data_IF_387455439343
#
_entry.id   IF_387455439343
#
_cell.length_a   1.000
_cell.length_b   1.000
_cell.length_c   1.000
_cell.angle_alpha   90.00
_cell.angle_beta   90.00
_cell.angle_gamma   90.00
#
_symmetry.space_group_name_H-M   'P 1'
#
loop_
_entity.id
_entity.type
_entity.pdbx_description
1 polymer ?
#
# COMPACT_ATOMS: atom_id res chain seq x y z
N UNK A 1 5.14 18.40 -7.84
CA UNK A 1 4.34 18.02 -8.90
C UNK A 1 3.68 16.65 -8.30
N UNK A 2 2.51 16.58 -7.81
CA UNK A 2 1.68 15.40 -7.40
C UNK A 2 1.50 14.13 -9.48
N UNK A 3 2.40 13.79 -9.04
CA UNK A 3 2.67 12.40 -10.58
C UNK A 3 1.07 11.87 -10.02
N UNK A 4 0.94 11.53 -11.13
CA UNK A 4 -0.36 10.23 -11.43
C UNK A 4 -0.32 8.73 -10.95
N UNK A 5 -0.37 8.61 -9.94
CA UNK A 5 0.43 6.94 -9.29
C UNK A 5 -0.64 5.88 -9.92
N UNK A 6 0.56 5.26 -10.19
CA UNK A 6 0.03 3.97 -11.03
C UNK A 6 -0.69 2.52 -10.29
N UNK A 7 -1.82 2.68 -10.44
CA UNK A 7 -2.64 1.73 -9.67
C UNK A 7 -2.58 0.11 -10.71
N UNK A 8 -1.91 -0.79 -10.13
CA UNK A 8 -1.99 -2.09 -11.38
C UNK A 8 -3.69 -2.94 -11.21
N UNK A 9 -4.24 -3.34 -12.08
CA UNK A 9 -5.48 -3.70 -11.90
C UNK A 9 -5.78 -4.79 -10.91
N UNK A 10 -4.52 -5.88 -10.83
CA UNK A 10 -4.23 -7.06 -9.62
C UNK A 10 -4.77 -5.96 -8.08
N UNK A 11 -4.10 -5.43 -8.18
CA UNK A 11 -3.80 -4.27 -6.91
C UNK A 11 -5.27 -3.91 -6.70
N UNK A 12 -6.13 -3.40 -7.68
CA UNK A 12 -7.11 -2.90 -7.90
C UNK A 12 -8.37 -3.83 -7.20
N UNK A 13 -8.19 -4.87 -7.79
CA UNK A 13 -9.20 -5.80 -7.49
C UNK A 13 -8.82 -6.66 -6.16
N UNK A 14 -7.88 -6.96 -5.65
CA UNK A 14 -7.38 -7.20 -4.67
C UNK A 14 -8.00 -6.44 -3.29
N UNK A 15 -8.20 -4.98 -3.55
CA UNK A 15 -8.66 -4.08 -2.78
C UNK A 15 -10.12 -3.80 -2.65
N UNK A 16 -10.71 -4.54 -3.95
CA UNK A 16 -12.10 -4.26 -3.94
C UNK A 16 -12.48 -5.80 -3.53
N UNK A 17 -11.64 -6.31 -3.65
CA UNK A 17 -12.31 -7.81 -3.15
C UNK A 17 -12.24 -7.56 -1.13
N UNK A 18 -11.49 -7.16 -0.92
CA UNK A 18 -11.48 -6.59 0.85
C UNK A 18 -12.72 -5.58 1.28
N UNK A 19 -13.07 -4.89 0.75
CA UNK A 19 -14.24 -3.56 0.21
C UNK A 19 -15.63 -4.45 0.69
N UNK A 20 -15.81 -5.13 -0.31
CA UNK A 20 -16.88 -6.23 -0.54
C UNK A 20 -16.99 -7.08 0.85
N UNK A 21 -15.87 -8.09 1.00
CA UNK A 21 -15.95 -9.30 2.04
C UNK A 21 -14.86 -9.09 2.54
N UNK A 22 -13.60 -8.76 2.38
CA UNK A 22 -12.74 -8.84 3.47
C UNK A 22 -13.10 -7.99 4.60
N UNK A 23 -11.95 -8.20 5.39
CA UNK A 23 -11.67 -7.17 6.53
C UNK A 23 -10.45 -5.96 6.67
N UNK A 24 -9.32 -6.75 6.15
CA UNK A 24 -7.96 -6.42 6.20
C UNK A 24 -7.15 -6.67 4.79
N UNK A 25 -6.40 -5.26 4.33
CA UNK A 25 -5.77 -5.19 3.26
C UNK A 25 -4.69 -4.93 4.00
N UNK A 26 -3.51 -6.09 3.59
CA UNK A 26 -2.09 -5.79 4.22
C UNK A 26 -0.65 -5.71 3.58
N UNK A 27 -0.56 -4.71 3.00
CA UNK A 27 0.86 -4.49 2.17
C UNK A 27 2.06 -4.92 2.99
N UNK A 28 2.48 -6.20 2.32
CA UNK A 28 4.09 -7.04 2.48
C UNK A 28 5.14 -6.81 1.33
N UNK A 29 5.59 -5.37 1.52
CA UNK A 29 6.93 -5.53 0.70
C UNK A 29 7.73 -3.96 1.60
N UNK A 30 9.11 -4.19 0.80
CA UNK A 30 10.24 -3.44 0.96
C UNK A 30 10.29 -2.23 1.09
N UNK A 31 10.79 -0.96 1.30
CA UNK A 31 10.79 0.13 1.04
C UNK A 31 11.13 0.46 0.03
N UNK A 32 9.95 1.87 -0.96
CA UNK A 32 10.24 2.01 -2.38
C UNK A 32 9.00 1.45 -3.25
N UNK A 33 8.46 0.33 -2.75
CA UNK A 33 7.29 -0.31 -3.48
C UNK A 33 6.46 1.15 -3.49
N UNK A 34 6.40 1.93 -2.66
CA UNK A 34 4.62 2.81 -3.24
C UNK A 34 3.94 2.14 -2.22
N UNK A 35 3.84 1.56 -1.47
CA UNK A 35 2.92 1.13 -0.91
C UNK A 35 1.87 2.57 -0.33
N UNK A 36 2.63 3.38 0.66
CA UNK A 36 1.77 4.61 1.32
C UNK A 36 0.98 5.15 -0.02
N UNK A 37 1.80 5.84 -1.43
CA UNK A 37 1.10 6.63 -2.25
C UNK A 37 0.01 5.83 -2.56
N UNK A 38 -0.06 4.50 -3.09
CA UNK A 38 -0.80 3.37 -3.27
C UNK A 38 -2.44 3.31 -2.61
N UNK A 39 -2.14 3.36 -1.52
CA UNK A 39 -3.16 3.13 -0.39
C UNK A 39 -3.95 4.32 -0.29
N UNK A 40 -3.28 5.32 0.09
CA UNK A 40 -3.37 6.35 -0.02
C UNK A 40 -4.27 7.04 -1.27
N UNK A 41 -3.95 6.56 -2.93
CA UNK A 41 -5.14 6.53 -4.05
C UNK A 41 -6.20 5.78 -3.98
N UNK A 42 -5.64 4.65 -3.08
CA UNK A 42 -6.98 3.88 -3.34
C UNK A 42 -7.88 4.45 -2.20
N UNK A 43 -7.84 4.84 -1.05
CA UNK A 43 -8.44 5.45 -0.16
C UNK A 43 -9.12 7.06 -0.56
N UNK A 44 -9.01 7.14 -1.56
CA UNK A 44 -9.48 8.89 -2.01
C UNK A 44 -11.13 9.24 -1.39
N UNK A 45 -11.60 8.29 -1.79
CA UNK A 45 -13.37 8.44 -1.82
C UNK A 45 -13.63 7.99 -0.12
N UNK A 46 -12.78 7.59 1.03
CA UNK A 46 -13.19 6.98 2.20
C UNK A 46 -12.73 7.62 3.00
N UNK A 47 -13.40 7.72 4.31
CA UNK A 47 -12.88 8.35 5.25
C UNK A 47 -12.37 7.53 6.18
N UNK A 48 -11.06 8.02 6.16
CA UNK A 48 -9.75 6.94 6.25
C UNK A 48 -9.72 8.16 7.85
N UNK A 49 -9.39 7.23 9.01
CA UNK A 49 -8.23 7.58 9.86
C UNK A 49 -6.91 6.99 9.61
N UNK A 50 -6.00 7.82 9.66
CA UNK A 50 -4.46 7.09 9.64
C UNK A 50 -3.48 8.03 10.84
N UNK A 51 -3.33 6.15 10.81
CA UNK A 51 -2.34 6.47 11.88
C UNK A 51 -0.73 6.37 11.51
N UNK A 52 0.09 6.07 12.52
CA UNK A 52 1.50 6.17 12.24
C UNK A 52 2.06 5.36 13.24
N UNK A 53 2.71 3.96 12.98
CA UNK A 53 3.17 3.26 14.12
C UNK A 53 4.60 4.44 14.72
N UNK A 54 5.27 4.67 13.92
CA UNK A 54 6.57 5.88 14.25
C UNK A 54 6.31 6.91 15.18
N UNK A 55 4.85 7.09 15.31
CA UNK A 55 4.45 8.86 16.30
C UNK A 55 4.69 8.12 17.31
N UNK A 56 5.62 9.28 17.98
CA UNK A 56 5.45 9.05 19.64
C UNK A 56 4.11 8.79 20.26
N UNK A 57 2.78 9.03 19.49
CA UNK A 57 1.65 9.49 20.25
C UNK A 57 0.79 8.28 19.65
N UNK A 58 1.33 7.37 19.11
CA UNK A 58 0.83 6.02 18.31
C UNK A 58 0.03 5.38 19.44
N UNK A 59 -1.65 5.24 19.57
CA UNK A 59 -2.59 4.78 20.20
C UNK A 59 -3.54 4.24 19.96
N UNK A 60 -4.00 3.10 20.11
CA UNK A 60 -4.89 1.93 19.18
C UNK A 60 -6.10 2.17 20.09
N UNK A 61 -6.07 3.41 21.31
CA UNK A 61 -7.34 3.66 22.16
C UNK A 61 -7.23 5.15 21.55
N UNK A 62 -8.81 5.75 22.10
CA UNK A 62 -9.42 6.85 22.03
C UNK A 62 -9.48 7.32 20.68
N UNK A 63 -10.03 6.30 19.57
CA UNK A 63 -10.14 6.50 18.53
C UNK A 63 -11.33 7.46 17.97
N UNK A 64 -11.53 8.18 16.82
CA UNK A 64 -12.41 9.10 16.90
C UNK A 64 -13.70 7.76 16.27
N UNK A 65 -14.99 8.16 16.23
CA UNK A 65 -16.16 7.34 16.08
C UNK A 65 -16.01 7.19 14.39
N UNK A 66 -15.55 8.58 13.87
CA UNK A 66 -16.45 8.09 12.63
C UNK A 66 -14.96 8.12 11.41
N UNK A 67 -14.99 7.33 10.81
CA UNK A 67 -14.19 6.24 9.84
C UNK A 67 -14.80 5.18 9.38
N UNK A 68 -14.68 4.81 8.35
CA UNK A 68 -14.40 3.72 7.45
C UNK A 68 -13.44 2.74 7.64
N UNK A 69 -12.49 3.27 7.31
CA UNK A 69 -10.96 2.55 7.16
C UNK A 69 -9.83 3.02 8.16
N UNK A 70 -9.49 1.92 8.89
CA UNK A 70 -8.21 2.67 9.55
C UNK A 70 -6.84 2.23 8.73
N UNK A 71 -5.90 2.81 8.11
CA UNK A 71 -5.01 2.94 7.88
C UNK A 71 -3.71 3.22 9.01
N UNK A 72 -2.84 1.96 9.19
CA UNK A 72 -1.56 2.12 9.82
C UNK A 72 -0.63 2.18 9.02
N UNK A 73 0.36 3.16 9.07
CA UNK A 73 2.07 3.10 8.53
C UNK A 73 2.73 2.85 8.95
N UNK A 74 3.73 1.77 8.64
CA UNK A 74 4.81 1.68 9.43
C UNK A 74 4.62 0.26 10.36
N UNK A 75 3.51 -0.16 10.03
CA UNK A 75 3.01 -1.14 11.04
C UNK A 75 3.96 -2.28 11.72
N UNK A 76 5.37 -2.59 10.93
CA UNK A 76 6.32 -3.50 11.38
C UNK A 76 7.02 -2.99 12.80
N UNK A 77 6.67 -1.44 12.72
CA UNK A 77 6.85 -1.07 14.40
C UNK A 77 6.35 -1.21 15.49
N UNK A 78 5.22 -1.60 15.26
CA UNK A 78 4.15 -2.96 16.28
C UNK A 78 4.59 -4.08 16.74
N UNK A 79 6.04 -3.97 17.67
CA UNK A 79 6.13 -5.46 18.02
C UNK A 79 5.67 -5.83 19.57
N UNK A 80 4.91 -5.19 20.30
CA UNK A 80 4.17 -5.44 21.35
C UNK A 80 2.98 -6.38 21.60
N UNK A 81 3.40 -7.54 22.06
CA UNK A 81 2.00 -8.57 22.02
C UNK A 81 1.20 -7.92 22.14
N UNK A 82 0.86 -6.60 23.22
CA UNK A 82 -0.38 -6.30 24.01
C UNK A 82 -1.66 -5.34 22.96
N UNK A 83 0.28 -4.74 21.79
CA UNK A 83 -0.23 -3.73 20.92
C UNK A 83 -1.14 -4.90 19.81
N UNK A 84 -0.97 -5.95 19.57
CA UNK A 84 -1.18 -6.74 18.28
C UNK A 84 -2.34 -7.29 18.88
N UNK A 85 -2.27 -7.51 19.92
CA UNK A 85 -3.65 -8.13 20.25
C UNK A 85 -4.70 -7.35 20.56
N UNK A 86 -4.56 -5.96 20.74
CA UNK A 86 -5.57 -5.11 20.59
C UNK A 86 -6.12 -4.88 19.57
N UNK A 87 -5.40 -4.75 18.56
CA UNK A 87 -5.41 -4.45 17.15
C UNK A 87 -6.55 -5.56 16.72
N UNK A 88 -5.72 -6.80 16.92
CA UNK A 88 -6.92 -7.77 16.42
C UNK A 88 -8.12 -7.60 17.18
N UNK A 89 -8.25 -7.35 18.46
CA UNK A 89 -9.69 -7.46 18.77
C UNK A 89 -10.43 -6.06 18.25
N UNK A 90 -9.73 -4.69 18.08
CA UNK A 90 -10.27 -3.31 17.47
C UNK A 90 -10.79 -4.22 16.03
N UNK A 91 -10.29 -4.81 15.31
CA UNK A 91 -10.57 -5.26 14.12
C UNK A 91 -11.64 -6.15 14.41
N UNK A 92 -12.12 -7.32 15.14
CA UNK A 92 -13.32 -8.41 15.56
C UNK A 92 -14.47 -7.48 16.03
N UNK A 93 -13.96 -5.96 16.73
CA UNK A 93 -15.34 -5.83 17.14
C UNK A 93 -15.98 -4.92 16.21
N UNK A 94 -15.19 -4.32 15.29
CA UNK A 94 -15.78 -3.49 14.21
C UNK A 94 -15.98 -4.46 12.64
N UNK A 95 -17.24 -5.12 13.02
CA UNK A 95 -16.92 -5.89 11.38
C UNK A 95 -18.05 -4.77 10.42
N UNK A 96 -18.33 -3.86 10.40
CA UNK A 96 -18.62 -2.76 9.29
C UNK A 96 -17.29 -2.01 8.90
N UNK A 97 -16.14 -2.44 9.69
CA UNK A 97 -14.90 -1.20 9.33
C UNK A 97 -13.87 -2.37 8.70
N UNK A 98 -12.64 -1.33 7.91
CA UNK A 98 -11.77 -2.06 7.24
C UNK A 98 -10.75 -1.22 7.89
N UNK A 99 -9.61 -2.26 7.24
CA UNK A 99 -8.18 -2.17 8.01
C UNK A 99 -7.34 -2.30 6.97
N UNK A 100 -6.20 -1.34 6.57
CA UNK A 100 -4.91 -1.16 5.87
C UNK A 100 -4.13 -1.24 6.79
N UNK A 101 -2.93 -1.53 6.22
CA UNK A 101 -2.30 -2.38 7.22
C UNK A 101 -0.46 -2.64 6.17
N UNK A 102 0.20 -1.05 6.70
CA UNK A 102 1.68 -1.13 5.44
C UNK A 102 2.87 -1.12 6.26
N UNK A 103 3.24 -2.66 5.59
CA UNK A 103 4.59 -2.96 6.69
C UNK A 103 5.39 -3.46 5.52
N UNK A 104 6.62 -3.10 5.96
CA UNK A 104 8.04 -3.95 5.02
C UNK A 104 8.25 -5.39 5.36
N UNK A 105 7.45 -5.89 6.68
CA UNK A 105 7.74 -7.75 6.41
C UNK A 105 6.74 -8.40 6.78
N UNK A 106 6.04 -9.28 6.96
CA UNK A 106 5.37 -10.57 6.51
C UNK A 106 4.35 -9.98 8.13
N UNK A 107 3.12 -10.14 7.57
CA UNK A 107 1.77 -10.42 8.82
C UNK A 107 2.25 -11.11 9.73
N UNK A 108 2.12 -10.65 11.33
CA UNK A 108 2.42 -11.56 12.39
C UNK A 108 1.42 -12.59 12.84
N UNK A 109 1.78 -13.36 13.44
CA UNK A 109 1.39 -14.68 13.33
C UNK A 109 -0.17 -14.52 14.11
N UNK A 110 -0.56 -13.73 15.16
CA UNK A 110 -1.41 -13.18 15.71
C UNK A 110 -2.64 -13.15 14.78
N UNK A 111 -2.13 -12.60 13.10
CA UNK A 111 -3.00 -12.03 12.13
C UNK A 111 -3.60 -13.32 11.45
N UNK A 112 -3.17 -14.61 11.85
CA UNK A 112 -3.27 -15.94 10.98
C UNK A 112 -4.31 -16.57 11.00
N UNK A 113 -5.45 -15.91 11.93
CA UNK A 113 -7.02 -16.58 12.03
C UNK A 113 -7.36 -15.93 10.72
N UNK A 114 -7.31 -14.32 10.66
CA UNK A 114 -7.91 -13.57 9.69
C UNK A 114 -7.42 -14.00 8.21
N UNK A 115 -6.32 -14.66 7.92
CA UNK A 115 -5.87 -14.90 6.22
C UNK A 115 -6.67 -16.30 6.46
N UNK A 116 -6.62 -17.47 7.18
CA UNK A 116 -7.34 -18.54 7.03
C UNK A 116 -8.87 -18.24 6.91
N UNK A 117 -9.39 -17.48 7.23
CA UNK A 117 -10.60 -17.54 7.31
C UNK A 117 -11.47 -16.92 5.82
N UNK A 118 -10.02 -15.69 5.21
CA UNK A 118 -10.66 -15.10 4.29
C UNK A 118 -10.79 -13.50 4.21
N UNK A 119 -10.49 -13.18 5.65
CA UNK A 119 -10.90 -12.02 5.62
C UNK A 119 -9.79 -10.82 5.89
N UNK A 120 -8.67 -11.49 5.37
CA UNK A 120 -7.62 -10.55 4.97
C UNK A 120 -6.92 -11.16 3.84
N UNK A 121 -6.11 -10.15 2.97
CA UNK A 121 -6.30 -10.82 1.88
C UNK A 121 -4.53 -9.46 1.83
N UNK A 122 -3.56 -10.37 1.29
CA UNK A 122 -2.05 -10.13 0.99
C UNK A 122 -1.26 -9.11 -0.39
N UNK A 123 -0.99 -8.21 0.00
CA UNK A 123 -0.30 -7.63 -1.74
C UNK A 123 1.05 -7.80 -1.30
N UNK A 124 1.67 -8.33 -1.73
CA UNK A 124 3.19 -9.01 -1.80
C UNK A 124 4.14 -8.39 -2.85
N UNK A 125 5.37 -7.89 -2.53
CA UNK A 125 6.15 -7.40 -3.65
C UNK A 125 6.00 -7.56 -4.79
N UNK A 126 5.69 -8.67 -5.49
CA UNK A 126 4.91 -8.55 -7.05
C UNK A 126 3.83 -7.92 -7.29
N UNK A 127 2.57 -7.85 -6.89
CA UNK A 127 1.55 -7.25 -6.59
C UNK A 127 2.41 -5.81 -6.99
N UNK A 128 2.82 -5.22 -6.71
CA UNK A 128 3.12 -3.60 -6.62
C UNK A 128 4.63 -3.41 -7.55
N UNK A 129 5.40 -4.31 -7.59
CA UNK A 129 6.24 -4.14 -9.34
C UNK A 129 6.03 -3.84 -10.43
N UNK A 130 6.49 -3.30 -11.01
CA UNK A 130 5.86 -2.75 -12.34
C UNK A 130 6.80 -3.71 -13.47
N UNK A 131 5.75 -4.09 -14.47
CA UNK A 131 6.42 -4.73 -15.65
C UNK A 131 6.80 -3.86 -16.91
N UNK A 132 6.91 -3.95 -18.01
CA UNK A 132 7.46 -3.16 -19.21
C UNK A 132 6.80 -2.25 -19.24
N UNK A 133 5.26 -2.75 -19.54
CA UNK A 133 3.85 -2.38 -19.62
C UNK A 133 3.29 -1.02 -18.68
N UNK A 134 3.41 -1.41 -17.27
CA UNK A 134 3.15 -0.56 -16.15
C UNK A 134 4.19 0.59 -16.42
N UNK A 135 5.44 0.11 -16.98
CA UNK A 135 6.45 1.36 -16.59
C UNK A 135 5.93 2.51 -17.74
N UNK A 136 5.21 2.07 -19.49
CA UNK A 136 5.25 2.63 -20.42
C UNK A 136 3.70 3.43 -20.12
N UNK A 137 2.85 2.75 -19.56
CA UNK A 137 1.74 3.31 -19.02
C UNK A 137 1.66 4.30 -18.05
N UNK A 138 2.69 4.08 -16.96
CA UNK A 138 3.35 5.61 -15.83
C UNK A 138 4.03 6.96 -16.65
N UNK A 139 4.94 6.38 -17.62
CA UNK A 139 5.81 7.69 -18.49
C UNK A 139 4.19 8.38 -19.22
N UNK A 140 3.70 7.54 -20.09
CA UNK A 140 2.21 8.40 -20.82
C UNK A 140 1.18 8.82 -19.85
N UNK A 141 1.10 8.01 -18.40
CA UNK A 141 0.32 8.91 -17.74
C UNK A 141 0.84 10.31 -16.99
N UNK A 142 1.76 10.75 -16.91
CA UNK A 142 2.82 11.59 -16.44
C UNK A 142 3.29 12.47 -17.63
N UNK A 143 2.94 12.30 -19.02
CA UNK A 143 3.28 13.08 -20.31
C UNK A 143 4.68 13.13 -20.20
N UNK A 144 5.85 11.83 -19.79
CA UNK A 144 6.79 11.88 -19.97
C UNK A 144 7.15 11.12 -21.25
N UNK A 145 7.55 11.80 -22.40
CA UNK A 145 8.01 11.11 -23.51
C UNK A 145 9.32 10.29 -23.09
N UNK A 146 9.59 8.77 -23.85
CA UNK A 146 10.12 7.24 -23.82
C UNK A 146 10.26 6.83 -25.04
N UNK A 147 11.27 6.73 -24.95
CA UNK A 147 12.11 5.91 -26.48
C UNK A 147 11.84 4.10 -25.72
N UNK A 148 11.50 3.73 -27.22
CA UNK A 148 11.80 1.84 -26.41
C UNK A 148 13.05 1.66 -26.18
N UNK A 149 14.14 2.77 -26.59
CA UNK A 149 15.43 2.14 -25.86
C UNK A 149 15.93 2.58 -24.83
N UNK A 150 15.12 4.28 -24.36
CA UNK A 150 14.76 4.43 -22.76
C UNK A 150 14.45 3.51 -21.97
N UNK A 151 12.62 3.10 -22.45
CA UNK A 151 12.08 1.90 -21.70
C UNK A 151 12.41 1.10 -21.32
N UNK A 152 13.66 0.15 -22.17
CA UNK A 152 14.69 -1.02 -22.15
C UNK A 152 15.51 -0.84 -20.80
N UNK A 153 16.27 0.49 -20.72
CA UNK A 153 17.16 0.61 -20.20
C UNK A 153 16.63 1.29 -18.43
N UNK A 154 15.27 1.75 -18.45
CA UNK A 154 14.25 1.83 -17.40
C UNK A 154 14.54 0.41 -16.86
N UNK A 155 13.83 -0.45 -17.53
CA UNK A 155 13.50 -1.95 -16.87
C UNK A 155 14.10 -2.39 -16.44
N UNK A 156 15.50 -2.96 -17.23
CA UNK A 156 16.79 -3.19 -16.40
C UNK A 156 17.02 -2.56 -15.43
N UNK A 157 17.44 -1.15 -15.16
CA UNK A 157 18.02 -0.42 -14.01
C UNK A 157 16.70 -0.59 -12.72
N UNK A 158 15.26 -0.32 -12.66
CA UNK A 158 14.37 -0.17 -12.20
C UNK A 158 13.83 -1.12 -11.28
N UNK A 159 14.61 -2.61 -12.23
CA UNK A 159 13.95 -4.16 -11.97
C UNK A 159 12.41 -4.21 -11.76
N UNK A 160 11.82 -3.38 -11.83
CA UNK A 160 10.49 -3.36 -11.95
C UNK A 160 10.12 -2.10 -10.59
N UNK A 161 11.19 -1.84 -9.66
CA UNK A 161 10.71 -0.82 -8.60
C UNK A 161 10.07 0.32 -8.73
N UNK A 162 8.92 0.42 -8.13
CA UNK A 162 8.56 1.84 -8.45
C UNK A 162 8.82 2.76 -8.07
N UNK A 163 9.80 3.00 -7.24
CA UNK A 163 10.92 4.17 -6.61
C UNK A 163 11.86 4.67 -7.56
N UNK A 164 12.19 3.60 -8.10
CA UNK A 164 13.07 3.63 -9.33
C UNK A 164 12.55 4.28 -10.38
N UNK A 165 11.71 3.62 -10.71
CA UNK A 165 10.73 4.49 -12.04
C UNK A 165 10.81 5.71 -12.27
N UNK A 166 9.89 6.25 -10.77
CA UNK A 166 9.68 7.47 -10.31
C UNK A 166 10.75 8.52 -10.40
N UNK A 167 11.96 7.91 -9.27
CA UNK A 167 13.06 8.67 -9.67
C UNK A 167 13.79 9.18 -11.17
N UNK A 168 13.66 8.34 -12.04
CA UNK A 168 14.45 7.79 -13.59
C UNK A 168 13.19 9.12 -14.13
N UNK A 169 11.36 8.90 -14.44
CA UNK A 169 10.75 9.72 -14.23
C UNK A 169 10.76 11.43 -14.21
N UNK A 170 10.99 11.43 -13.00
CA UNK A 170 11.38 13.21 -12.39
C UNK A 170 12.73 13.44 -12.96
N UNK A 171 13.88 12.85 -13.06
CA UNK A 171 14.79 12.99 -13.76
C UNK A 171 14.70 13.81 -15.36
N UNK A 172 14.02 13.08 -16.01
CA UNK A 172 14.02 12.99 -17.20
C UNK A 172 12.61 14.32 -17.51
N UNK A 173 12.02 14.56 -16.72
CA UNK A 173 11.10 15.59 -16.54
C UNK A 173 11.30 16.95 -16.50
N UNK A 174 12.97 17.03 -15.51
CA UNK A 174 13.13 17.74 -14.93
C UNK A 174 14.73 18.72 -15.69
N UNK A 175 14.72 17.86 -16.59
CA UNK A 175 15.90 18.09 -17.48
C UNK A 175 15.62 19.31 -19.06
N UNK A 176 14.20 19.65 -18.76
CA UNK A 176 14.04 21.12 -19.81
C UNK A 176 13.48 22.47 -19.28
#
# INVERSE_FOLDING_TARGET
>A
MNGNILIKPAVRQKFDGVMRNGRILFFSAPCGFGKTAVANALLRKWRTLCLRADAPDFSLQGLPDEWDILLIDDFQLIQEKEQLQALCDLIRANPARRFVLLSRGVPPACMAAFRYTGLMTTLEPDDLLFDREDIRRYFADNKIPVTESELSVIVKESLGCPLGVVITARQMSGGK
#
